data_IF_503872346274
#
_entry.id   IF_503872346274
#
_cell.length_a   1.000
_cell.length_b   1.000
_cell.length_c   1.000
_cell.angle_alpha   90.00
_cell.angle_beta   90.00
_cell.angle_gamma   90.00
#
_symmetry.space_group_name_H-M   'P 1'
#
loop_
_entity.id
_entity.type
_entity.pdbx_description
1 polymer ?
#
# COMPACT_ATOMS: atom_id res chain seq x y z
N UNK A 1 7.59 2.39 42.64
CA UNK A 1 8.28 1.27 41.54
C UNK A 1 7.51 1.43 40.38
N UNK A 2 8.16 2.09 39.59
CA UNK A 2 7.62 1.98 37.96
C UNK A 2 7.28 1.06 37.45
N UNK A 3 5.79 1.34 36.80
CA UNK A 3 5.90 0.00 35.55
C UNK A 3 4.93 0.40 34.56
N UNK A 4 5.62 0.99 33.35
CA UNK A 4 5.58 1.74 32.48
C UNK A 4 5.54 0.41 31.41
N UNK A 5 4.50 0.32 30.78
CA UNK A 5 3.89 -1.02 29.80
C UNK A 5 3.29 -0.35 28.47
N UNK A 6 3.98 -0.23 27.86
CA UNK A 6 2.96 0.60 26.68
C UNK A 6 2.01 -0.29 25.67
N UNK A 7 0.97 -0.65 25.40
CA UNK A 7 0.23 -1.71 24.65
C UNK A 7 1.15 -2.43 23.54
N UNK A 8 1.64 -2.68 23.83
CA UNK A 8 2.08 -3.87 22.40
C UNK A 8 1.43 -4.02 21.09
N UNK A 9 1.44 -3.45 20.53
CA UNK A 9 -0.23 -3.07 19.12
C UNK A 9 -0.26 -4.82 18.73
N UNK A 10 -1.18 -5.29 19.47
CA UNK A 10 -1.18 -6.95 18.69
C UNK A 10 -1.72 -6.88 17.34
N UNK A 11 -1.27 -6.71 16.28
CA UNK A 11 -1.39 -6.73 15.04
C UNK A 11 -2.42 -7.50 14.66
N UNK A 12 -3.60 -7.44 14.16
CA UNK A 12 -4.33 -8.45 13.02
C UNK A 12 -3.88 -9.62 12.56
N UNK A 13 -4.49 -10.56 12.50
CA UNK A 13 -4.27 -11.65 11.97
C UNK A 13 -4.22 -11.48 10.20
N UNK A 14 -5.16 -10.42 10.01
CA UNK A 14 -4.69 -10.38 8.37
C UNK A 14 -3.80 -9.62 8.02
N UNK A 15 -3.10 -8.27 9.01
CA UNK A 15 -2.09 -7.35 8.79
C UNK A 15 -1.06 -8.33 9.35
N UNK A 16 -1.15 -9.40 9.85
CA UNK A 16 0.50 -10.15 9.78
C UNK A 16 0.27 -11.55 8.27
N UNK A 17 -0.34 -11.51 7.69
CA UNK A 17 -0.68 -12.03 6.46
C UNK A 17 -0.40 -11.35 5.93
N UNK A 18 -0.49 -10.25 5.52
CA UNK A 18 -0.17 -8.88 4.81
C UNK A 18 0.75 -8.42 4.29
N UNK A 19 1.80 -8.36 5.65
CA UNK A 19 3.03 -7.93 5.86
C UNK A 19 3.39 -9.25 5.24
N UNK A 20 3.53 -10.45 5.16
CA UNK A 20 4.24 -11.85 4.77
C UNK A 20 4.06 -11.82 3.12
N UNK A 21 3.02 -10.72 2.69
CA UNK A 21 2.70 -10.76 1.27
C UNK A 21 3.37 -9.64 0.85
N UNK A 22 3.84 -8.38 1.64
CA UNK A 22 4.65 -7.47 0.96
C UNK A 22 5.70 -7.97 0.80
N UNK A 23 5.96 -7.21 -0.75
CA UNK A 23 7.62 -7.68 -1.25
C UNK A 23 7.93 -6.57 -1.93
N UNK A 24 9.34 -6.35 -2.30
CA UNK A 24 9.89 -5.57 -3.12
C UNK A 24 9.74 -5.93 -4.41
N UNK A 25 9.68 -4.67 -5.38
CA UNK A 25 8.98 -5.44 -6.47
C UNK A 25 9.51 -4.35 -7.75
N UNK A 26 9.70 -4.72 -8.74
CA UNK A 26 10.17 -3.88 -10.21
C UNK A 26 9.23 -2.96 -10.47
N UNK A 27 9.34 -1.90 -11.07
CA UNK A 27 8.25 -1.55 -11.93
C UNK A 27 7.80 -2.06 -13.40
N UNK A 28 8.43 -2.82 -13.81
CA UNK A 28 8.25 -3.75 -14.72
C UNK A 28 7.01 -4.75 -14.34
N UNK A 29 7.10 -5.22 -13.63
CA UNK A 29 6.24 -6.18 -12.90
C UNK A 29 4.99 -5.62 -12.64
N UNK A 30 4.84 -4.63 -12.51
CA UNK A 30 3.49 -3.23 -11.84
C UNK A 30 2.85 -2.97 -13.13
N UNK A 31 3.83 -3.08 -14.11
CA UNK A 31 3.08 -2.32 -15.46
C UNK A 31 1.98 -2.80 -15.67
N UNK A 32 1.87 -4.11 -15.88
CA UNK A 32 0.40 -4.79 -16.08
C UNK A 32 -0.35 -4.72 -15.51
N UNK A 33 -0.58 -4.67 -14.07
CA UNK A 33 -1.33 -3.32 -13.04
C UNK A 33 -1.94 -2.83 -12.95
N UNK A 34 -0.93 -1.86 -13.55
CA UNK A 34 -1.28 -0.17 -14.25
C UNK A 34 -2.28 -0.21 -15.26
N UNK A 35 -1.65 -1.03 -16.62
CA UNK A 35 -2.29 -1.14 -17.91
C UNK A 35 -3.63 -1.40 -17.55
N UNK A 36 -3.85 -2.44 -16.09
CA UNK A 36 -5.32 -2.96 -16.17
C UNK A 36 -6.10 -2.30 -14.78
N UNK A 37 -5.62 -0.96 -15.05
CA UNK A 37 -6.44 -0.15 -14.06
C UNK A 37 -6.10 -0.11 -12.51
N UNK A 38 -5.72 -0.82 -12.33
CA UNK A 38 -5.64 -1.65 -10.91
C UNK A 38 -4.44 -1.84 -9.37
N UNK A 39 -4.07 -0.63 -10.12
CA UNK A 39 -2.32 -0.17 -9.48
C UNK A 39 -3.31 1.16 -8.70
N UNK A 40 -3.00 0.66 -7.33
CA UNK A 40 -3.08 2.06 -6.34
C UNK A 40 -2.01 2.42 -6.06
N UNK A 41 -1.46 3.87 -6.05
CA UNK A 41 -0.52 4.47 -5.26
C UNK A 41 -0.85 4.89 -3.89
N UNK A 42 0.20 4.71 -2.65
CA UNK A 42 0.06 5.34 -1.45
C UNK A 42 0.87 6.07 -1.27
N UNK A 43 0.81 7.02 -0.32
CA UNK A 43 1.63 7.98 0.26
C UNK A 43 2.40 7.80 1.12
N UNK A 44 3.70 8.31 1.58
CA UNK A 44 4.83 7.41 2.20
C UNK A 44 4.17 7.47 3.20
N UNK A 45 3.88 8.56 4.11
CA UNK A 45 2.98 8.57 4.89
C UNK A 45 1.90 7.78 5.75
N UNK A 46 1.81 7.19 5.00
CA UNK A 46 0.85 5.65 5.52
C UNK A 46 1.42 4.67 5.52
N UNK A 47 1.16 3.31 6.27
CA UNK A 47 1.81 2.56 6.00
C UNK A 47 0.83 1.45 5.27
N UNK A 48 2.08 0.95 4.22
CA UNK A 48 1.46 0.06 2.99
C UNK A 48 0.33 -1.31 3.31
N UNK A 49 0.33 -1.57 4.89
CA UNK A 49 0.25 -3.11 4.97
C UNK A 49 -1.24 -2.54 5.92
N UNK A 50 -1.37 -1.51 6.41
CA UNK A 50 -2.71 -0.71 7.17
C UNK A 50 -4.06 -0.28 6.10
N UNK A 51 -2.93 0.16 5.02
CA UNK A 51 -3.75 0.03 3.41
C UNK A 51 -4.39 -0.87 2.87
N UNK A 52 -3.67 -2.13 2.60
CA UNK A 52 -4.13 -3.29 2.34
C UNK A 52 -5.09 -3.82 3.32
N UNK A 53 -4.79 -4.31 4.57
CA UNK A 53 -5.55 -4.82 5.45
C UNK A 53 -7.29 -3.84 5.21
N UNK A 54 -7.37 -2.27 5.35
CA UNK A 54 -8.47 -2.01 5.03
C UNK A 54 -9.41 -2.29 4.02
N UNK A 55 -8.47 -2.36 2.64
CA UNK A 55 -8.91 -2.83 1.61
C UNK A 55 -9.72 -4.24 1.99
N UNK A 56 -8.55 -5.16 2.36
CA UNK A 56 -8.97 -6.36 2.19
C UNK A 56 -10.45 -6.21 3.53
N UNK A 57 -10.53 -6.06 4.29
CA UNK A 57 -11.85 -5.75 5.81
C UNK A 57 -13.27 -5.15 4.67
N UNK A 58 -12.68 -4.72 3.58
CA UNK A 58 -14.27 -3.73 2.78
C UNK A 58 -14.04 -1.72 3.85
N UNK A 59 -13.05 -1.74 4.66
CA UNK A 59 -13.48 -0.63 5.53
C UNK A 59 -13.47 0.37 4.32
N UNK A 60 -14.67 1.07 3.79
CA UNK A 60 -15.08 2.28 2.72
C UNK A 60 -14.85 2.85 3.63
N UNK A 61 -15.35 3.36 4.72
CA UNK A 61 -15.42 5.06 5.51
C UNK A 61 -13.39 5.79 5.34
N UNK A 62 -12.89 4.10 5.56
CA UNK A 62 -11.30 4.60 6.01
C UNK A 62 -11.09 5.04 4.27
N UNK A 63 -10.79 3.93 3.65
CA UNK A 63 -10.13 3.81 2.51
C UNK A 63 -10.75 5.11 1.25
N UNK A 64 -12.56 5.62 1.62
CA UNK A 64 -12.60 6.81 1.11
C UNK A 64 -12.20 8.21 1.69
N UNK A 65 -11.70 8.03 3.09
CA UNK A 65 -11.41 9.35 3.44
C UNK A 65 -9.81 9.17 2.89
N UNK A 66 -8.93 8.67 2.71
CA UNK A 66 -7.25 8.37 1.76
C UNK A 66 -7.94 8.89 0.62
N UNK A 67 -8.57 8.16 0.16
CA UNK A 67 -8.74 8.38 -1.31
C UNK A 67 -9.31 10.30 -1.23
N UNK A 68 -9.89 10.80 -0.80
CA UNK A 68 -10.74 11.98 -0.57
C UNK A 68 -9.27 13.16 -0.25
N UNK A 69 -7.96 12.43 0.80
CA UNK A 69 -6.75 13.08 1.28
C UNK A 69 -5.97 12.68 -0.07
N UNK A 70 -6.23 12.38 -0.86
CA UNK A 70 -4.86 12.06 -1.50
C UNK A 70 -3.29 11.16 -1.00
N UNK A 71 -4.09 10.33 0.18
CA UNK A 71 -2.98 9.38 0.88
C UNK A 71 -3.39 7.98 -0.27
N UNK A 72 -3.96 7.80 -0.48
CA UNK A 72 -4.44 6.88 -1.74
C UNK A 72 -4.69 6.76 -2.87
N UNK A 73 -4.50 6.61 -3.87
CA UNK A 73 -4.80 7.12 -5.01
C UNK A 73 -4.49 5.89 -5.86
N UNK A 74 -5.81 6.19 -7.69
CA UNK A 74 -5.09 5.50 -8.61
C UNK A 74 -3.67 5.71 -9.39
N UNK A 75 -3.00 5.05 -9.12
CA UNK A 75 -1.63 5.29 -10.04
C UNK A 75 -1.95 5.96 -11.04
N UNK A 76 -1.35 7.31 -11.39
CA UNK A 76 -1.44 8.20 -12.61
C UNK A 76 -0.43 8.00 -13.17
N UNK A 77 -0.69 8.26 -14.74
CA UNK A 77 -0.08 7.79 -15.44
C UNK A 77 1.03 9.05 -15.40
N UNK A 78 1.72 10.19 -14.83
CA UNK A 78 2.60 10.56 -14.57
C UNK A 78 3.47 10.02 -13.61
N UNK A 79 3.31 9.38 -12.74
CA UNK A 79 3.94 8.72 -11.63
C UNK A 79 4.36 7.17 -12.12
N UNK A 80 3.43 6.68 -12.74
CA UNK A 80 3.83 5.79 -13.57
C UNK A 80 5.24 5.95 -14.17
N UNK A 81 5.22 6.68 -15.45
CA UNK A 81 6.34 7.53 -16.05
C UNK A 81 7.49 7.58 -15.37
N UNK A 82 7.25 8.72 -14.24
CA UNK A 82 8.30 8.37 -13.37
C UNK A 82 9.17 6.98 -12.90
N UNK A 83 8.04 6.60 -12.14
CA UNK A 83 8.68 5.19 -12.03
C UNK A 83 9.40 4.28 -12.86
N UNK A 84 8.96 4.42 -14.37
CA UNK A 84 9.37 3.82 -15.36
C UNK A 84 10.92 4.45 -15.31
N UNK A 85 10.90 5.55 -15.26
CA UNK A 85 12.78 6.42 -15.15
C UNK A 85 13.22 6.55 -14.72
N UNK A 86 12.60 6.14 -13.29
CA UNK A 86 13.48 6.51 -11.80
C UNK A 86 14.19 4.96 -11.70
N UNK A 87 13.15 3.80 -12.43
CA UNK A 87 13.31 2.52 -11.56
C UNK A 87 13.56 2.91 -9.83
N UNK A 88 12.57 3.32 -9.01
CA UNK A 88 13.00 3.26 -7.92
C UNK A 88 12.50 2.31 -7.14
N UNK A 89 13.24 1.40 -6.15
CA UNK A 89 12.94 0.56 -5.29
C UNK A 89 11.25 0.74 -4.68
N UNK A 90 10.48 -0.18 -4.94
CA UNK A 90 8.78 -0.56 -4.83
C UNK A 90 8.68 -1.25 -3.79
N UNK A 91 7.76 -1.02 -2.94
CA UNK A 91 6.49 -2.26 -2.17
C UNK A 91 5.50 -2.75 -2.50
N UNK A 92 5.42 -3.98 -2.83
CA UNK A 92 3.97 -3.67 -3.17
C UNK A 92 3.04 -5.05 -2.54
N UNK A 93 1.84 -4.64 -2.06
CA UNK A 93 0.93 -6.02 -1.25
C UNK A 93 -0.19 -5.76 -2.10
N UNK A 94 -0.33 -7.41 -3.05
CA UNK A 94 -1.79 -7.63 -3.43
C UNK A 94 -2.85 -7.55 -2.58
N UNK A 95 -4.39 -6.98 -3.28
CA UNK A 95 -5.16 -7.04 -2.14
C UNK A 95 -5.78 -7.02 -3.18
N UNK A 96 -6.95 -8.42 -3.65
CA UNK A 96 -7.58 -8.15 -4.92
C UNK A 96 -8.90 -7.96 -4.96
N UNK A 97 -9.56 -6.86 -5.88
CA UNK A 97 -8.48 -6.85 -7.24
C UNK A 97 -7.09 -6.27 -7.30
N UNK A 98 -6.86 -5.34 -6.14
CA UNK A 98 -5.76 -4.42 -6.38
C UNK A 98 -4.91 -4.40 -6.17
N UNK A 99 -3.86 -3.53 -6.55
CA UNK A 99 -2.39 -4.10 -5.90
C UNK A 99 -1.82 -2.59 -5.33
N UNK A 100 -1.74 -2.42 -4.48
CA UNK A 100 -1.07 -1.21 -3.37
C UNK A 100 0.55 -1.39 -3.72
N UNK A 101 1.09 -0.19 -3.67
CA UNK A 101 2.45 0.16 -4.59
C UNK A 101 2.70 1.22 -3.33
N UNK A 102 3.53 1.55 -2.78
CA UNK A 102 4.44 2.29 -2.50
C UNK A 102 5.92 2.69 -2.88
N UNK A 103 6.16 3.43 -3.10
CA UNK A 103 7.73 4.12 -3.18
C UNK A 103 8.58 4.20 -2.12
N UNK A 104 9.44 3.11 -1.82
CA UNK A 104 10.58 2.66 -0.54
C UNK A 104 11.60 4.55 -0.81
N UNK A 105 11.91 5.37 0.36
CA UNK A 105 12.18 6.24 0.59
C UNK A 105 13.86 5.31 0.74
#
# INVERSE_FOLDING_TARGET
MSSNTPPSASHSPLYLNLLGETAKIDWCDLERFFAQGKLLSVARDLDLVSVAEAIASDDKEQVTRWLSAGHVERMQAGTAQDYATRNPELWAVVVSPWVCVQARS
#
